data_IF_974777736938
#
_entry.id   IF_974777736938
#
_cell.length_a   1.000
_cell.length_b   1.000
_cell.length_c   1.000
_cell.angle_alpha   90.00
_cell.angle_beta   90.00
_cell.angle_gamma   90.00
#
_symmetry.space_group_name_H-M   'P 1'
#
loop_
_entity.id
_entity.type
_entity.pdbx_description
1 polymer ?
#
# COMPACT_ATOMS: atom_id res chain seq x y z
N UNK A 1 -10.72 4.11 20.65
CA UNK A 1 -10.69 4.38 19.32
C UNK A 1 -10.88 3.30 18.38
N UNK A 2 -10.68 2.29 18.45
CA UNK A 2 -11.01 0.93 17.36
C UNK A 2 -12.67 0.49 17.24
N UNK A 3 -13.72 0.80 17.91
CA UNK A 3 -14.87 0.45 17.67
C UNK A 3 -15.28 1.87 16.32
N UNK A 4 -15.26 2.90 15.98
CA UNK A 4 -15.38 3.85 14.99
C UNK A 4 -14.86 3.48 13.90
N UNK A 5 -13.77 2.59 13.27
CA UNK A 5 -13.21 2.31 12.47
C UNK A 5 -14.32 0.98 11.73
N UNK A 6 -14.45 0.21 12.86
CA UNK A 6 -14.92 -0.98 11.97
C UNK A 6 -16.63 -0.91 11.78
N UNK A 7 -17.26 0.09 12.18
CA UNK A 7 -19.03 0.25 11.62
C UNK A 7 -19.01 0.23 9.63
N UNK A 8 -20.07 -0.27 9.77
CA UNK A 8 -20.40 -0.10 7.87
C UNK A 8 -20.51 0.50 7.50
N UNK A 9 -19.95 1.05 6.17
CA UNK A 9 -20.03 2.32 5.66
C UNK A 9 -21.17 2.91 5.19
N UNK A 10 -22.27 1.99 5.53
CA UNK A 10 -23.54 2.98 5.89
C UNK A 10 -23.65 3.87 7.01
N UNK A 11 -23.19 3.16 7.86
CA UNK A 11 -23.59 3.89 9.12
C UNK A 11 -22.37 5.09 9.52
N UNK A 12 -21.50 5.25 8.50
CA UNK A 12 -20.88 5.97 8.34
C UNK A 12 -20.90 7.65 7.42
N UNK A 13 -21.69 7.21 6.72
CA UNK A 13 -22.49 8.32 5.31
C UNK A 13 -22.79 9.88 6.43
N UNK A 14 -23.34 9.79 7.34
CA UNK A 14 -23.94 11.16 7.78
C UNK A 14 -23.21 11.98 8.57
N UNK A 15 -21.93 11.44 9.02
CA UNK A 15 -20.79 12.23 9.59
C UNK A 15 -19.72 13.02 8.52
N UNK A 16 -20.11 11.96 7.43
CA UNK A 16 -18.85 12.86 6.40
C UNK A 16 -19.67 13.69 5.61
N UNK A 17 -21.08 13.69 5.56
CA UNK A 17 -21.65 15.23 4.85
C UNK A 17 -21.39 16.43 4.74
N UNK A 18 -21.09 16.63 6.81
CA UNK A 18 -20.60 17.62 7.04
C UNK A 18 -19.34 18.33 7.70
N UNK A 19 -18.18 17.32 7.25
CA UNK A 19 -17.21 17.91 7.42
C UNK A 19 -16.51 18.51 6.38
N UNK A 20 -15.67 19.52 6.50
CA UNK A 20 -14.69 19.92 5.35
C UNK A 20 -13.68 19.17 5.03
N UNK A 21 -13.07 19.30 3.75
CA UNK A 21 -12.08 18.84 2.86
C UNK A 21 -10.55 18.99 3.64
N UNK A 22 -9.75 18.13 3.59
CA UNK A 22 -8.47 18.54 3.98
C UNK A 22 -7.20 19.47 2.73
N UNK A 23 -8.04 19.40 1.60
CA UNK A 23 -7.34 20.15 0.87
C UNK A 23 -7.56 21.79 0.84
N UNK A 24 -7.35 22.26 2.25
CA UNK A 24 -7.37 23.66 2.41
C UNK A 24 -6.26 24.09 2.96
N UNK A 25 -6.10 25.32 3.34
CA UNK A 25 -4.96 26.06 4.27
C UNK A 25 -5.28 25.98 5.28
N UNK A 26 -6.60 25.78 6.11
CA UNK A 26 -6.74 25.32 7.54
C UNK A 26 -7.92 24.16 7.50
N UNK A 27 -8.06 24.01 8.67
CA UNK A 27 -8.84 22.04 8.43
C UNK A 27 -8.96 22.09 9.92
N UNK A 28 -10.36 21.85 10.60
CA UNK A 28 -10.56 22.17 12.11
C UNK A 28 -10.90 20.11 12.06
N UNK A 29 -9.56 19.45 13.44
CA UNK A 29 -9.99 18.19 13.75
C UNK A 29 -9.81 17.81 14.62
N UNK A 30 -10.70 16.66 15.61
CA UNK A 30 -10.52 16.56 17.01
C UNK A 30 -9.17 16.35 17.29
N UNK A 31 -8.47 16.78 18.37
CA UNK A 31 -6.94 16.38 19.21
C UNK A 31 -6.57 14.88 18.75
N UNK A 32 -7.60 14.04 19.06
CA UNK A 32 -7.23 12.31 18.83
C UNK A 32 -6.76 12.09 17.71
N UNK A 33 -6.84 12.75 16.87
CA UNK A 33 -6.82 12.42 15.56
C UNK A 33 -5.30 13.53 14.67
N UNK A 34 -4.91 14.26 15.59
CA UNK A 34 -3.51 14.39 15.48
C UNK A 34 -2.27 13.96 16.11
N UNK A 35 -1.39 13.39 15.29
CA UNK A 35 0.17 13.43 15.75
C UNK A 35 1.32 14.25 15.86
N UNK A 36 2.29 14.67 17.00
CA UNK A 36 3.03 15.19 16.27
C UNK A 36 4.26 14.66 15.51
N UNK A 37 4.54 15.16 14.11
CA UNK A 37 5.88 15.16 12.95
C UNK A 37 7.51 15.15 14.50
N UNK A 38 7.47 13.57 14.33
CA UNK A 38 8.83 13.45 14.72
C UNK A 38 10.04 15.09 14.37
N UNK A 39 11.08 15.53 15.27
CA UNK A 39 12.38 15.96 15.08
C UNK A 39 12.92 14.81 13.73
N UNK A 40 13.57 16.07 12.77
CA UNK A 40 14.22 15.67 11.81
C UNK A 40 13.35 15.00 10.42
N UNK A 41 12.40 14.86 10.61
CA UNK A 41 10.87 14.78 9.57
C UNK A 41 10.15 15.86 8.77
N UNK A 42 10.75 15.87 7.58
CA UNK A 42 10.14 16.89 6.73
C UNK A 42 8.61 17.08 6.90
N UNK A 43 7.98 18.25 6.57
CA UNK A 43 6.52 18.21 6.00
C UNK A 43 5.89 17.18 5.32
N UNK A 44 6.87 17.77 4.38
CA UNK A 44 6.38 16.72 3.03
C UNK A 44 6.35 15.58 3.15
N UNK A 45 7.64 15.00 3.93
CA UNK A 45 7.46 13.44 4.17
C UNK A 45 6.67 13.37 5.46
N UNK A 46 5.90 13.57 6.65
CA UNK A 46 5.21 13.09 7.06
C UNK A 46 3.96 13.13 6.55
N UNK A 47 3.66 14.00 5.35
CA UNK A 47 2.59 13.92 4.18
C UNK A 47 1.97 12.42 4.20
N UNK A 48 3.18 11.88 3.83
CA UNK A 48 3.47 10.23 3.77
C UNK A 48 2.73 9.33 4.79
N UNK A 49 2.40 9.33 6.02
CA UNK A 49 2.51 8.92 7.50
C UNK A 49 0.39 8.44 7.36
N UNK A 50 -0.68 9.08 6.19
CA UNK A 50 -1.58 8.35 6.15
C UNK A 50 -1.25 7.28 5.59
N UNK A 51 -0.39 7.07 4.32
CA UNK A 51 -0.38 5.84 3.16
C UNK A 51 0.41 5.13 3.67
N UNK A 52 1.35 5.56 4.58
CA UNK A 52 2.11 4.50 5.62
C UNK A 52 1.79 3.88 6.82
N UNK A 53 0.87 4.91 7.66
CA UNK A 53 -0.28 4.30 8.12
C UNK A 53 -0.94 2.50 7.87
N UNK A 54 -1.61 2.84 6.95
CA UNK A 54 -3.09 2.25 6.19
C UNK A 54 -1.61 0.62 5.61
N UNK A 55 -0.37 0.69 4.77
CA UNK A 55 0.54 -0.12 4.29
C UNK A 55 0.79 -0.97 5.57
N UNK A 56 1.42 -0.10 6.72
CA UNK A 56 1.81 -1.02 8.14
C UNK A 56 0.05 -1.32 8.75
N UNK A 57 -0.65 -1.24 8.29
CA UNK A 57 -1.90 -2.12 8.95
C UNK A 57 -2.08 -3.31 7.92
N UNK A 58 -1.77 -3.14 6.65
CA UNK A 58 -1.83 -4.14 5.97
C UNK A 58 -1.14 -5.43 6.09
N UNK A 59 0.33 -4.59 6.61
CA UNK A 59 1.33 -5.94 6.76
C UNK A 59 1.57 -6.67 8.34
N UNK A 60 0.68 -6.06 8.90
CA UNK A 60 0.25 -6.65 10.86
C UNK A 60 -0.74 -7.46 10.15
N UNK A 61 -1.85 -7.70 8.99
CA UNK A 61 -2.59 -8.18 9.01
C UNK A 61 -2.04 -9.60 8.25
N UNK A 62 -0.83 -9.34 7.28
CA UNK A 62 -0.31 -10.08 6.98
C UNK A 62 0.44 -11.14 7.77
N UNK A 63 0.54 -11.12 9.09
CA UNK A 63 1.40 -12.06 9.74
C UNK A 63 2.64 -12.63 9.41
N UNK A 64 3.84 -11.70 8.76
CA UNK A 64 4.78 -12.18 8.19
C UNK A 64 5.58 -13.31 9.27
N UNK A 65 5.89 -14.25 8.83
CA UNK A 65 6.79 -15.04 9.90
C UNK A 65 8.25 -14.61 9.25
N UNK A 66 9.20 -15.02 10.63
CA UNK A 66 10.27 -14.11 10.14
C UNK A 66 11.23 -15.46 9.05
N UNK A 67 11.54 -14.47 7.95
CA UNK A 67 12.14 -15.41 6.92
C UNK A 67 11.37 -15.45 5.79
N UNK A 68 9.96 -15.09 6.06
CA UNK A 68 8.89 -15.54 4.72
C UNK A 68 9.47 -14.90 3.62
N UNK A 69 8.99 -15.08 2.39
CA UNK A 69 9.22 -14.44 1.47
C UNK A 69 7.67 -13.94 1.05
N UNK A 70 7.87 -12.63 0.44
CA UNK A 70 6.78 -11.72 0.35
C UNK A 70 6.81 -11.01 -1.39
N UNK A 71 5.84 -11.23 -1.87
CA UNK A 71 4.80 -10.71 -3.00
C UNK A 71 4.04 -9.37 -3.08
N UNK A 72 4.33 -8.44 -3.26
CA UNK A 72 3.72 -7.21 -3.18
C UNK A 72 2.80 -6.80 -4.55
N UNK A 73 2.00 -6.91 -5.20
CA UNK A 73 1.21 -6.38 -6.11
C UNK A 73 0.69 -5.11 -6.45
N UNK A 74 1.30 -4.26 -7.47
CA UNK A 74 1.14 -2.96 -7.17
C UNK A 74 2.20 -2.21 -6.39
N UNK A 75 2.69 -1.27 -7.99
CA UNK A 75 4.01 -0.50 -7.56
C UNK A 75 3.49 0.95 -7.04
N UNK A 76 2.55 1.40 -6.84
CA UNK A 76 1.42 2.79 -6.09
C UNK A 76 1.94 2.78 -4.70
N UNK A 77 1.64 4.26 -4.47
CA UNK A 77 2.67 4.33 -2.86
C UNK A 77 2.50 3.34 -1.86
N UNK A 78 0.89 2.52 -1.83
CA UNK A 78 0.55 1.80 -0.33
C UNK A 78 1.65 0.65 -1.07
N UNK A 79 1.58 0.06 -2.08
CA UNK A 79 2.53 -1.11 -2.41
C UNK A 79 4.25 -0.63 -2.17
N UNK A 80 4.58 0.59 -2.27
CA UNK A 80 6.16 1.03 -1.98
C UNK A 80 6.44 0.71 -0.45
N UNK A 81 5.38 1.49 0.09
CA UNK A 81 5.62 1.33 1.74
C UNK A 81 5.20 0.04 2.31
N UNK A 82 4.22 -0.58 1.87
CA UNK A 82 4.20 -1.96 2.27
C UNK A 82 5.37 -2.83 1.90
N UNK A 83 5.68 -2.98 0.69
CA UNK A 83 7.12 -3.63 0.59
C UNK A 83 8.16 -3.42 1.43
N UNK A 84 8.09 -1.88 1.71
CA UNK A 84 9.72 -1.17 2.72
C UNK A 84 9.20 -2.14 4.10
N UNK A 85 7.89 -1.76 4.61
CA UNK A 85 7.19 -2.49 5.98
C UNK A 85 7.29 -3.88 5.86
N UNK A 86 7.32 -4.86 4.86
CA UNK A 86 7.18 -6.65 4.92
C UNK A 86 8.75 -6.47 5.23
N UNK A 87 10.08 -5.71 4.84
CA UNK A 87 11.25 -5.91 4.96
C UNK A 87 11.73 -5.95 6.16
N UNK A 88 11.10 -4.77 7.42
CA UNK A 88 11.08 -4.06 8.56
C UNK A 88 10.40 -5.51 9.81
N UNK A 89 9.45 -5.96 8.83
CA UNK A 89 8.69 -7.23 9.75
C UNK A 89 9.24 -8.54 9.50
N UNK A 90 10.52 -8.63 8.79
CA UNK A 90 11.55 -9.94 9.02
C UNK A 90 11.21 -10.63 7.95
N UNK A 91 10.30 -10.34 6.79
CA UNK A 91 10.66 -10.91 5.53
C UNK A 91 11.97 -11.22 5.22
N UNK A 92 12.70 -12.13 4.61
CA UNK A 92 14.07 -12.53 3.80
C UNK A 92 13.83 -12.21 2.43
N UNK A 93 12.69 -11.97 1.81
CA UNK A 93 12.89 -11.45 0.43
C UNK A 93 11.07 -10.92 0.13
N UNK A 94 11.43 -9.97 -0.22
CA UNK A 94 10.58 -8.80 -1.12
C UNK A 94 10.21 -9.15 -2.28
N UNK A 95 9.87 -9.26 -2.93
CA UNK A 95 9.30 -9.12 -4.74
C UNK A 95 7.76 -8.04 -4.91
N UNK A 96 8.50 -7.20 -5.67
CA UNK A 96 7.40 -6.10 -6.06
C UNK A 96 7.00 -6.22 -7.60
N UNK A 97 5.58 -6.67 -7.88
CA UNK A 97 5.08 -6.54 -9.13
C UNK A 97 4.44 -5.26 -9.66
N UNK A 98 5.02 -4.26 -10.40
CA UNK A 98 4.49 -3.47 -11.06
C UNK A 98 4.49 -3.28 -12.39
N UNK A 99 4.01 -1.95 -12.90
CA UNK A 99 3.66 -1.64 -14.07
C UNK A 99 4.91 -0.59 -15.21
N UNK A 100 5.91 0.23 -14.23
CA UNK A 100 6.30 1.14 -14.40
C UNK A 100 7.92 0.63 -13.94
N UNK A 101 8.91 0.75 -15.11
CA UNK A 101 10.20 0.51 -14.74
C UNK A 101 11.22 1.67 -13.99
N UNK A 102 10.30 2.91 -13.95
CA UNK A 102 11.24 3.81 -12.79
C UNK A 102 10.48 3.54 -11.70
N UNK A 103 9.20 3.16 -11.07
CA UNK A 103 8.39 3.00 -10.18
C UNK A 103 9.76 1.77 -9.34
N UNK A 104 9.67 0.75 -10.13
CA UNK A 104 10.34 -0.38 -9.65
C UNK A 104 12.10 0.13 -9.39
N UNK A 105 12.04 0.96 -9.86
CA UNK A 105 13.87 1.60 -9.84
C UNK A 105 13.63 1.71 -8.55
N UNK A 106 12.65 3.30 -8.23
CA UNK A 106 12.58 3.45 -6.56
C UNK A 106 12.60 2.65 -5.55
N UNK A 107 11.32 1.20 -6.12
CA UNK A 107 11.60 -0.01 -4.95
C UNK A 107 12.83 -0.51 -4.43
N UNK A 108 13.64 -0.66 -5.46
CA UNK A 108 15.16 -1.35 -5.65
C UNK A 108 16.06 -0.39 -4.48
N UNK A 109 15.90 1.06 -4.94
CA UNK A 109 16.70 2.25 -4.15
C UNK A 109 15.92 1.66 -2.94
N UNK A 110 14.58 1.92 -2.42
CA UNK A 110 14.13 1.29 -1.13
C UNK A 110 14.60 0.09 -0.22
N UNK A 111 15.44 -0.55 -1.25
CA UNK A 111 15.84 -1.75 -1.18
C UNK A 111 14.63 -3.15 -1.10
N UNK A 112 14.15 -3.12 -1.78
CA UNK A 112 13.09 -4.14 -2.15
C UNK A 112 14.16 -5.23 -3.13
N UNK A 113 14.16 -6.49 -3.26
CA UNK A 113 15.18 -7.31 -3.02
C UNK A 113 14.65 -7.72 -4.77
N UNK A 114 13.32 -7.97 -5.72
CA UNK A 114 13.50 -8.37 -6.70
C UNK A 114 11.91 -7.18 -7.38
N UNK A 115 12.28 -7.05 -8.19
CA UNK A 115 10.98 -6.38 -9.22
C UNK A 115 10.92 -7.35 -10.73
N UNK A 116 9.66 -7.30 -10.46
CA UNK A 116 8.96 -7.76 -11.70
C UNK A 116 7.95 -6.51 -12.73
N UNK A 117 8.29 -6.54 -13.95
CA UNK A 117 7.49 -5.32 -14.95
C UNK A 117 6.08 -6.46 -15.19
N UNK A 118 5.29 -6.58 -15.17
CA UNK A 118 3.80 -6.78 -15.47
C UNK A 118 3.65 -7.10 -17.03
N UNK A 119 3.96 -6.18 -18.09
CA UNK A 119 4.22 -5.69 -19.58
C UNK A 119 5.60 -6.83 -19.91
N UNK A 120 6.82 -6.91 -19.10
CA UNK A 120 7.72 -7.28 -19.87
C UNK A 120 7.63 -9.27 -19.09
N UNK A 121 6.80 -9.33 -18.28
CA UNK A 121 6.84 -10.84 -17.70
C UNK A 121 6.02 -11.60 -17.04
N UNK A 122 6.10 -12.99 -16.84
CA UNK A 122 4.63 -13.11 -16.48
C UNK A 122 5.15 -13.37 -14.88
N UNK A 123 4.18 -12.25 -13.66
CA UNK A 123 4.11 -12.39 -12.49
C UNK A 123 4.20 -13.64 -12.03
N UNK A 124 3.44 -14.19 -12.07
CA UNK A 124 2.89 -15.64 -11.54
C UNK A 124 4.37 -16.81 -11.32
N UNK A 125 4.82 -17.05 -12.94
CA UNK A 125 6.24 -17.60 -12.98
C UNK A 125 7.01 -17.41 -12.70
N UNK A 126 7.68 -16.07 -12.60
CA UNK A 126 8.52 -15.32 -12.29
C UNK A 126 8.42 -15.78 -10.61
N UNK A 127 7.20 -15.05 -9.84
CA UNK A 127 7.81 -15.27 -8.76
C UNK A 127 7.59 -16.59 -8.27
N UNK A 128 7.41 -17.66 -8.49
CA UNK A 128 7.65 -19.11 -8.42
C UNK A 128 9.09 -19.13 -8.90
N UNK A 129 9.76 -19.03 -9.49
CA UNK A 129 10.99 -19.09 -9.64
C UNK A 129 11.84 -18.45 -8.66
N UNK A 130 11.76 -17.37 -8.52
CA UNK A 130 12.35 -16.38 -7.03
C UNK A 130 12.34 -17.65 -6.40
N UNK A 131 10.84 -17.51 -5.86
CA UNK A 131 10.67 -18.47 -4.69
C UNK A 131 10.55 -19.80 -3.85
N UNK A 132 11.42 -20.68 -4.84
CA UNK A 132 11.05 -22.28 -5.38
C UNK A 132 9.76 -22.37 -5.51
N UNK A 133 8.46 -22.17 -4.80
CA UNK A 133 7.07 -22.75 -4.63
C UNK A 133 5.99 -21.70 -4.64
N UNK A 134 6.40 -21.07 -4.63
CA UNK A 134 5.58 -19.70 -4.62
C UNK A 134 5.89 -18.79 -3.34
N UNK A 135 5.25 -17.18 -2.59
CA UNK A 135 5.93 -16.30 -1.67
C UNK A 135 4.32 -16.65 -0.45
N UNK A 136 5.04 -17.06 0.46
CA UNK A 136 3.92 -17.20 1.36
C UNK A 136 2.96 -16.03 1.88
N UNK A 137 3.18 -14.92 1.55
CA UNK A 137 2.43 -14.00 1.24
C UNK A 137 2.37 -13.11 0.73
N UNK A 138 1.29 -12.79 0.32
CA UNK A 138 0.76 -11.77 -1.38
C UNK A 138 0.03 -10.66 -0.50
N UNK A 139 0.40 -9.16 -1.20
CA UNK A 139 0.04 -7.91 -0.35
C UNK A 139 -0.43 -6.88 -1.87
N UNK A 140 -1.97 -7.43 -2.01
CA UNK A 140 -2.35 -7.32 -3.21
C UNK A 140 -2.83 -5.61 -3.29
N UNK A 141 -2.08 -4.98 -3.55
CA UNK A 141 -2.62 -3.02 -3.14
C UNK A 141 -3.04 -2.35 -4.76
N UNK A 142 -3.01 -2.93 -5.79
CA UNK A 142 -3.80 -2.59 -7.33
C UNK A 142 -5.16 -2.31 -7.09
N UNK A 143 -6.07 -3.11 -6.64
CA UNK A 143 -7.42 -3.18 -6.82
C UNK A 143 -7.71 -3.59 -8.23
N UNK A 144 -7.26 -4.56 -8.58
CA UNK A 144 -7.46 -5.14 -10.06
C UNK A 144 -7.98 -6.66 -9.92
N UNK A 145 -9.39 -7.01 -10.51
CA UNK A 145 -9.80 -8.62 -10.59
C UNK A 145 -8.26 -9.25 -10.88
N UNK A 146 -7.52 -8.96 -12.00
CA UNK A 146 -6.77 -9.67 -12.59
C UNK A 146 -5.01 -10.15 -11.66
N UNK A 147 -5.31 -8.73 -11.10
CA UNK A 147 -3.94 -9.29 -10.00
C UNK A 147 -4.73 -9.56 -8.40
N UNK A 148 -5.72 -9.65 -7.94
CA UNK A 148 -6.14 -10.63 -7.10
C UNK A 148 -5.89 -12.30 -7.63
N UNK A 149 -6.26 -12.87 -8.67
CA UNK A 149 -6.29 -14.17 -9.05
C UNK A 149 -4.82 -14.07 -9.14
N UNK A 150 -3.81 -13.05 -9.97
CA UNK A 150 -2.12 -13.46 -9.96
C UNK A 150 -1.81 -13.74 -8.76
N UNK A 151 -2.44 -13.20 -7.45
CA UNK A 151 -2.34 -13.52 -6.49
C UNK A 151 -2.23 -14.86 -5.59
N UNK A 152 -3.60 -15.46 -5.91
CA UNK A 152 -4.04 -16.52 -5.85
C UNK A 152 -3.42 -17.76 -6.56
N UNK A 153 -2.90 -17.19 -7.86
CA UNK A 153 -2.23 -18.04 -8.70
C UNK A 153 -0.49 -18.32 -8.51
N UNK A 154 -0.01 -16.95 -8.27
CA UNK A 154 1.54 -16.86 -7.43
C UNK A 154 1.63 -17.47 -5.89
N UNK A 155 0.43 -17.69 -5.03
CA UNK A 155 0.77 -18.28 -3.65
C UNK A 155 0.89 -19.44 -3.57
N UNK A 156 2.01 -20.21 -2.98
CA UNK A 156 2.43 -21.42 -2.24
C UNK A 156 1.38 -21.80 -1.42
N UNK A 157 1.34 -23.27 -2.08
CA UNK A 157 0.01 -23.98 -0.17
C UNK A 157 0.35 -23.93 0.86
N UNK A 158 -0.92 -22.84 1.88
CA UNK A 158 -1.74 -22.63 3.28
C UNK A 158 -0.67 -21.16 3.70
N UNK A 159 -0.51 -20.73 2.73
CA UNK A 159 -0.49 -19.01 2.20
C UNK A 159 -1.03 -17.75 2.31
N UNK A 160 -1.36 -16.92 2.79
CA UNK A 160 -1.66 -16.01 3.32
C UNK A 160 -1.71 -14.43 1.90
N UNK A 161 -2.91 -13.73 1.55
CA UNK A 161 -2.94 -13.31 0.63
C UNK A 161 -4.22 -11.83 1.29
N UNK A 162 -3.49 -10.59 1.49
CA UNK A 162 -4.24 -9.43 1.68
C UNK A 162 -4.37 -8.30 0.72
N UNK A 163 -5.76 -8.31 0.75
CA UNK A 163 -6.10 -7.39 0.06
C UNK A 163 -6.59 -5.93 0.60
N UNK A 164 -5.82 -4.61 0.20
CA UNK A 164 -5.54 -3.44 0.59
C UNK A 164 -6.91 -2.55 -0.53
N UNK A 165 -6.38 -2.61 -1.66
CA UNK A 165 -7.09 -1.70 -2.43
C UNK A 165 -8.65 -2.31 -2.33
N UNK A 166 -9.21 -0.64 -2.83
CA UNK A 166 -10.97 -0.90 -2.92
C UNK A 166 -11.04 -1.32 -4.56
N UNK A 167 -11.60 -2.10 -4.99
CA UNK A 167 -12.11 -2.87 -6.41
C UNK A 167 -13.18 -2.17 -7.02
N UNK A 168 -13.15 -0.77 -7.18
CA UNK A 168 -14.45 0.02 -7.58
C UNK A 168 -15.94 0.02 -7.35
N UNK A 169 -15.84 -0.86 -6.43
CA UNK A 169 -17.56 -1.38 -5.95
C UNK A 169 -18.01 -2.24 -6.60
N UNK A 170 -17.32 -3.15 -7.72
CA UNK A 170 -17.44 -3.85 -8.32
C UNK A 170 -17.37 -5.27 -7.51
N UNK A 171 -18.20 -6.43 -7.95
CA UNK A 171 -17.67 -7.84 -7.34
C UNK A 171 -16.60 -8.11 -8.43
N UNK A 172 -16.05 -9.21 -7.60
CA UNK A 172 -14.31 -9.68 -8.02
C UNK A 172 -14.65 -11.05 -8.03
N UNK A 173 -14.49 -11.42 -9.51
CA UNK A 173 -13.69 -12.85 -9.72
C UNK A 173 -13.35 -13.39 -8.92
N UNK A 174 -12.80 -14.98 -8.14
CA UNK A 174 -11.88 -15.47 -7.70
C UNK A 174 -11.84 -16.74 -7.90
N UNK A 175 -10.48 -17.17 -8.05
CA UNK A 175 -10.36 -18.48 -8.11
C UNK A 175 -10.32 -19.78 -7.38
N UNK A 176 -11.21 -19.57 -6.90
CA UNK A 176 -12.16 -19.79 -5.67
C UNK A 176 -11.25 -21.46 -5.32
N UNK A 177 -11.59 -22.36 -6.41
CA UNK A 177 -11.11 -23.74 -6.19
C UNK A 177 -9.84 -23.77 -5.57
N UNK A 178 -9.00 -22.82 -6.64
CA UNK A 178 -7.68 -22.99 -6.15
C UNK A 178 -6.87 -21.97 -5.04
N UNK A 179 -8.44 -21.39 -4.38
CA UNK A 179 -8.07 -21.07 -3.14
C UNK A 179 -8.22 -21.87 -2.14
N UNK A 180 -9.49 -22.79 -2.33
CA UNK A 180 -9.85 -24.22 -1.78
C UNK A 180 -8.53 -25.13 -2.02
N UNK A 181 -7.84 -25.23 -2.92
CA UNK A 181 -6.87 -26.47 -2.77
C UNK A 181 -5.04 -26.04 -2.57
N UNK A 182 -5.61 -24.39 -2.18
CA UNK A 182 -4.04 -24.50 -1.77
C UNK A 182 -3.82 -24.29 -0.04
N UNK A 183 -5.01 -24.66 0.05
CA UNK A 183 -5.75 -24.21 2.00
C UNK A 183 -4.92 -22.83 2.29
N UNK A 184 -5.91 -21.98 1.31
CA UNK A 184 -5.05 -20.51 1.69
C UNK A 184 -5.96 -19.38 1.95
N UNK A 185 -5.20 -18.61 2.65
CA UNK A 185 -6.19 -17.27 3.86
C UNK A 185 -5.87 -16.17 2.74
N UNK A 186 -7.66 -15.76 2.39
CA UNK A 186 -7.72 -14.36 1.92
C UNK A 186 -8.30 -13.50 2.74
N UNK A 187 -7.47 -12.00 3.22
CA UNK A 187 -7.78 -11.51 4.20
C UNK A 187 -7.93 -10.32 3.75
N UNK A 188 -8.98 -9.40 3.49
CA UNK A 188 -9.10 -7.79 3.76
C UNK A 188 -8.02 -6.64 4.96
N UNK A 189 -8.13 -5.91 4.70
CA UNK A 189 -7.63 -4.42 5.00
C UNK A 189 -8.00 -3.35 4.96
N UNK A 190 -8.51 -2.85 6.25
CA UNK A 190 -9.27 -0.94 5.95
C UNK A 190 -8.71 -0.68 6.89
N UNK A 191 -8.06 0.52 6.42
CA UNK A 191 -7.41 2.35 7.43
C UNK A 191 -6.25 1.66 7.91
N UNK A 192 -6.19 2.56 8.69
CA UNK A 192 -4.76 2.62 9.51
C UNK A 192 -5.09 2.43 11.27
N UNK A 193 -5.72 1.29 12.04
CA UNK A 193 -5.72 1.56 13.29
C UNK A 193 -4.55 1.30 14.03
N UNK A 194 -4.52 2.15 15.07
CA UNK A 194 -2.64 2.29 15.82
C UNK A 194 -1.45 2.11 14.89
N UNK A 195 -1.73 2.61 13.87
CA UNK A 195 -0.51 2.91 12.42
C UNK A 195 0.42 3.77 12.41
N UNK A 196 -0.46 4.87 12.68
CA UNK A 196 0.48 6.23 12.84
C UNK A 196 1.62 6.49 13.70
N UNK A 197 1.76 6.39 14.76
CA UNK A 197 2.81 6.21 16.07
C UNK A 197 3.81 5.53 15.97
N UNK A 198 4.10 4.02 15.25
CA UNK A 198 4.99 3.17 15.05
C UNK A 198 5.66 4.05 13.05
N UNK A 199 4.67 4.26 12.12
CA UNK A 199 4.72 4.37 10.94
C UNK A 199 5.84 5.47 11.05
N UNK A 200 5.24 6.84 12.21
CA UNK A 200 6.20 8.27 12.26
C UNK A 200 7.70 8.08 12.51
N UNK A 201 7.51 6.83 13.65
CA UNK A 201 9.07 6.49 14.57
C UNK A 201 10.22 5.72 13.33
N UNK A 202 9.41 4.80 12.30
CA UNK A 202 10.27 4.37 11.32
C UNK A 202 10.25 5.37 10.09
N UNK A 203 9.64 6.27 9.74
CA UNK A 203 10.31 7.25 8.56
C UNK A 203 11.06 8.36 9.34
N UNK A 204 11.38 8.51 10.84
CA UNK A 204 12.25 9.15 11.48
C UNK A 204 12.90 8.60 11.58
N UNK A 205 13.58 7.58 12.10
CA UNK A 205 14.77 6.95 11.83
C UNK A 205 15.33 6.42 10.41
N UNK A 206 14.77 6.71 9.35
CA UNK A 206 15.14 6.67 7.94
C UNK A 206 14.69 5.12 7.93
N UNK A 207 14.24 3.76 8.55
CA UNK A 207 14.22 2.67 8.25
C UNK A 207 13.00 2.81 6.89
N UNK A 208 12.29 3.84 7.38
CA UNK A 208 10.89 3.46 6.14
C UNK A 208 11.31 4.74 5.16
N UNK A 209 11.65 4.62 4.59
CA UNK A 209 12.67 5.44 3.28
C UNK A 209 10.98 6.27 2.51
N UNK A 210 10.36 7.41 2.49
CA UNK A 210 9.25 8.32 2.04
C UNK A 210 9.72 9.00 1.02
N UNK A 211 10.93 9.72 0.91
CA UNK A 211 11.14 10.77 0.20
C UNK A 211 11.40 10.32 -1.24
N UNK A 212 11.62 9.53 -1.60
CA UNK A 212 12.08 9.08 -2.85
C UNK A 212 10.83 8.78 -3.49
N UNK A 213 9.81 8.33 -2.88
CA UNK A 213 8.03 8.36 -3.45
C UNK A 213 7.45 9.35 -3.21
N UNK A 214 7.86 10.35 -2.94
CA UNK A 214 7.42 12.06 -3.23
C UNK A 214 7.74 12.28 -5.08
N UNK A 215 7.06 12.13 -5.64
CA UNK A 215 7.49 12.42 -7.26
C UNK A 215 7.12 14.18 -8.00
N UNK A 216 6.07 14.52 -7.08
CA UNK A 216 5.77 15.72 -7.42
C UNK A 216 5.40 16.60 -5.95
N UNK A 217 5.71 18.03 -6.13
CA UNK A 217 5.03 19.05 -5.51
C UNK A 217 4.38 20.09 -5.92
N UNK A 218 3.20 20.29 -6.00
CA UNK A 218 2.09 21.01 -6.90
C UNK A 218 1.62 22.57 -5.40
N UNK A 219 1.20 23.85 -5.92
CA UNK A 219 0.65 24.62 -5.21
C UNK A 219 -0.70 23.77 -4.76
N UNK A 220 -1.40 24.25 -3.84
CA UNK A 220 -2.73 23.64 -3.82
C UNK A 220 -3.73 24.27 -4.75
N UNK A 221 -3.50 25.45 -5.64
CA UNK A 221 -4.29 26.48 -6.74
C UNK A 221 -4.20 25.55 -7.72
N UNK A 222 -3.13 24.35 -7.91
CA UNK A 222 -3.28 23.43 -9.39
C UNK A 222 -3.89 22.23 -8.94
N UNK A 223 -4.58 22.22 -7.98
CA UNK A 223 -5.47 20.91 -7.76
C UNK A 223 -6.24 20.08 -8.84
N UNK A 224 -6.54 21.20 -9.33
CA UNK A 224 -7.47 20.55 -10.88
C UNK A 224 -6.50 19.42 -12.28
N UNK A 225 -5.55 20.44 -12.08
CA UNK A 225 -4.77 20.07 -13.37
C UNK A 225 -3.86 18.75 -12.41
N UNK A 226 -3.45 18.77 -10.92
CA UNK A 226 -3.26 17.62 -10.14
C UNK A 226 -4.18 16.70 -10.94
N UNK A 227 -5.54 16.85 -10.28
CA UNK A 227 -6.36 15.55 -10.89
C UNK A 227 -6.42 15.07 -12.16
N UNK A 228 -6.22 16.14 -13.41
CA UNK A 228 -5.85 15.98 -14.45
C UNK A 228 -4.65 14.57 -15.02
N UNK A 229 -3.61 15.50 -14.22
CA UNK A 229 -2.91 14.53 -14.84
C UNK A 229 -2.53 12.90 -14.22
N UNK A 230 -3.63 13.31 -12.87
CA UNK A 230 -3.55 11.60 -12.05
C UNK A 230 -4.23 10.78 -13.03
N UNK A 231 -5.06 11.10 -13.57
CA UNK A 231 -6.45 10.76 -14.56
C UNK A 231 -5.90 10.57 -15.88
N UNK A 232 -5.00 11.13 -16.26
CA UNK A 232 -4.27 11.18 -17.56
C UNK A 232 -3.38 9.83 -17.48
N UNK A 233 -2.70 9.39 -16.79
CA UNK A 233 -1.92 7.97 -16.36
C UNK A 233 -0.73 7.93 -17.39
N UNK A 234 -0.21 9.59 -18.09
CA UNK A 234 0.50 9.45 -19.36
C UNK A 234 2.15 9.55 -18.36
N UNK A 235 2.37 9.76 -17.30
CA UNK A 235 3.74 9.83 -16.55
C UNK A 235 3.29 9.38 -15.26
N UNK A 236 5.27 9.00 -15.09
CA UNK A 236 5.17 8.52 -13.94
C UNK A 236 4.73 9.22 -12.86
N UNK A 237 4.29 8.47 -11.86
CA UNK A 237 3.87 9.45 -10.14
C UNK A 237 4.01 8.16 -9.25
N UNK A 238 4.69 8.19 -8.38
CA UNK A 238 4.09 7.20 -6.45
C UNK A 238 3.25 8.34 -5.96
N UNK A 239 3.66 10.00 -5.82
CA UNK A 239 3.06 10.12 -4.12
C UNK A 239 3.02 11.63 -5.18
N UNK A 240 1.78 12.52 -5.19
CA UNK A 240 1.55 14.16 -5.51
C UNK A 240 1.23 14.63 -3.79
N UNK A 241 1.85 15.68 -4.23
CA UNK A 241 1.98 16.60 -2.58
C UNK A 241 0.88 18.01 -3.25
N UNK A 242 0.35 18.04 -2.49
CA UNK A 242 0.04 19.95 -2.66
C UNK A 242 0.04 20.57 -1.23
N UNK A 243 0.93 21.42 -1.59
CA UNK A 243 1.35 22.72 -0.69
C UNK A 243 0.27 23.36 -0.73
N UNK A 244 -0.59 24.09 0.39
CA UNK A 244 -1.10 25.27 0.62
C UNK A 244 -0.42 26.82 0.41
#
# INVERSE_FOLDING_TARGET
AGEALHRPAELRRPSYKNRQGVFAEYVAVPQRHVYKIPDGLSMEEAALAEPAATAMYAVSKAKIPAGAEVLVIGDGPIGQLAAQLANIAGASKVIMAGSWDEKLAIAKECGIHETINYHKEDVVQRAKELTEAGPEIVIETSGSNAALNMAVQALKPTGRIVAVSWYNGANVDVAMNTVIVKDAELVGSLASPNSFGPVLRYMASGKLKVKPLITHVKPLNELEDVVKMIRGKKEMRIKVLLKP
#
